data_IF_693762397812
#
_entry.id   IF_693762397812
#
_cell.length_a   1.000
_cell.length_b   1.000
_cell.length_c   1.000
_cell.angle_alpha   90.00
_cell.angle_beta   90.00
_cell.angle_gamma   90.00
#
_symmetry.space_group_name_H-M   'P 1'
#
loop_
_entity.id
_entity.type
_entity.pdbx_description
1 polymer ?
#
# COMPACT_ATOMS: atom_id res chain seq x y z
N UNK A 1 -8.22 -0.62 -5.55
CA UNK A 1 -6.60 -0.46 -5.25
C UNK A 1 -6.40 -2.01 -6.07
N UNK A 2 -6.58 -2.96 -5.31
CA UNK A 2 -6.39 -4.03 -5.62
C UNK A 2 -7.19 -5.02 -7.10
N UNK A 3 -7.52 -4.33 -7.24
CA UNK A 3 -8.53 -4.82 -8.79
C UNK A 3 -8.15 -4.19 -10.00
N UNK A 4 -9.19 -4.84 -11.20
CA UNK A 4 -8.93 -4.27 -12.79
C UNK A 4 -10.16 -3.14 -12.67
N UNK A 5 -10.78 -3.06 -11.35
CA UNK A 5 -11.99 -1.63 -11.44
C UNK A 5 -11.51 -0.32 -11.17
N UNK A 6 -12.04 0.33 -11.83
CA UNK A 6 -11.60 2.25 -11.81
C UNK A 6 -12.11 3.03 -10.61
N UNK A 7 -11.53 3.96 -10.23
CA UNK A 7 -12.51 4.85 -9.04
C UNK A 7 -14.13 5.28 -9.61
N UNK A 8 -14.40 5.19 -11.12
CA UNK A 8 -14.99 5.51 -12.12
C UNK A 8 -16.16 4.80 -11.93
N UNK A 9 -15.90 3.17 -11.66
CA UNK A 9 -16.36 2.03 -11.66
C UNK A 9 -16.24 1.61 -10.28
N UNK A 10 -16.30 2.24 -8.89
CA UNK A 10 -16.16 2.07 -7.67
C UNK A 10 -17.04 0.85 -7.54
N UNK A 11 -18.28 0.56 -7.73
CA UNK A 11 -18.72 -0.78 -7.24
C UNK A 11 -18.88 -2.47 -8.14
N UNK A 12 -18.12 -1.92 -9.02
CA UNK A 12 -17.33 -2.87 -9.62
C UNK A 12 -16.18 -3.49 -8.50
N UNK A 13 -15.27 -2.53 -7.94
CA UNK A 13 -14.45 -3.29 -7.18
C UNK A 13 -14.91 -4.36 -6.28
N UNK A 14 -15.78 -4.32 -6.00
CA UNK A 14 -16.41 -5.60 -4.78
C UNK A 14 -16.51 -7.03 -6.08
N UNK A 15 -16.81 -6.93 -7.31
CA UNK A 15 -17.05 -7.72 -8.34
C UNK A 15 -16.09 -8.30 -9.61
N UNK A 16 -15.51 -6.53 -9.58
CA UNK A 16 -14.23 -7.20 -10.44
C UNK A 16 -13.10 -7.84 -10.13
N UNK A 17 -12.20 -8.64 -11.26
CA UNK A 17 -11.15 -9.29 -10.90
C UNK A 17 -9.60 -8.77 -9.98
N UNK A 18 -9.61 -8.87 -8.89
CA UNK A 18 -8.38 -9.21 -7.80
C UNK A 18 -7.30 -9.80 -7.98
N UNK A 19 -5.92 -9.16 -7.51
CA UNK A 19 -4.72 -9.51 -8.11
C UNK A 19 -4.54 -10.85 -7.02
N UNK A 20 -4.83 -11.56 -5.94
CA UNK A 20 -5.05 -12.91 -5.65
C UNK A 20 -5.63 -13.49 -6.03
N UNK A 21 -6.95 -13.16 -7.02
CA UNK A 21 -7.03 -14.36 -7.70
C UNK A 21 -6.43 -14.66 -9.00
N UNK A 22 -5.62 -13.34 -9.97
CA UNK A 22 -4.93 -13.87 -11.19
C UNK A 22 -3.58 -14.35 -10.28
N UNK A 23 -3.05 -14.08 -9.07
CA UNK A 23 -1.66 -14.26 -8.80
C UNK A 23 -1.55 -16.07 -8.39
N UNK A 24 -3.16 -16.34 -8.00
CA UNK A 24 -3.38 -17.59 -7.74
C UNK A 24 -3.43 -18.58 -8.70
N UNK A 25 -4.31 -18.04 -9.72
CA UNK A 25 -4.49 -18.60 -11.00
C UNK A 25 -2.78 -19.10 -11.42
N UNK A 26 -2.14 -17.60 -11.76
CA UNK A 26 -0.51 -17.95 -11.95
C UNK A 26 0.37 -19.17 -11.34
N UNK A 27 0.02 -19.95 -10.13
CA UNK A 27 0.25 -20.46 -9.95
C UNK A 27 1.30 -20.28 -8.23
N UNK A 28 1.21 -19.03 -7.80
CA UNK A 28 1.43 -18.03 -6.24
C UNK A 28 0.51 -18.81 -5.15
N UNK A 29 1.22 -18.83 -3.86
CA UNK A 29 0.79 -19.30 -2.99
C UNK A 29 0.16 -18.02 -2.02
N UNK A 30 -1.23 -17.49 -2.07
CA UNK A 30 -1.42 -16.34 -1.67
C UNK A 30 -1.95 -16.13 -0.29
N UNK A 31 -1.11 -15.25 0.46
CA UNK A 31 -1.63 -14.40 1.68
C UNK A 31 -2.04 -13.20 2.03
N UNK A 32 -2.99 -13.03 2.98
CA UNK A 32 -3.35 -11.77 3.12
C UNK A 32 -2.99 -11.69 4.60
N UNK A 33 -2.50 -10.90 5.21
CA UNK A 33 -1.54 -10.63 6.45
C UNK A 33 -2.29 -9.30 7.04
N UNK A 34 -3.31 -9.37 8.27
CA UNK A 34 -3.99 -8.12 8.87
C UNK A 34 -3.38 -7.64 9.99
N UNK A 35 -3.45 -6.37 10.23
CA UNK A 35 -3.29 -5.76 11.55
C UNK A 35 -4.72 -5.93 12.30
N UNK A 36 -5.00 -5.79 13.40
CA UNK A 36 -6.17 -5.97 13.67
C UNK A 36 -7.45 -6.29 13.21
N UNK A 37 -8.93 -6.65 13.73
CA UNK A 37 -9.40 -7.93 13.05
C UNK A 37 -10.64 -6.31 12.11
N UNK A 38 -9.47 -6.36 11.05
CA UNK A 38 -10.82 -5.60 9.56
C UNK A 38 -10.75 -6.49 8.90
N UNK A 39 -10.86 -8.27 9.14
CA UNK A 39 -11.44 -9.20 8.14
C UNK A 39 -12.32 -8.92 7.65
N UNK A 40 -13.48 -7.75 8.16
CA UNK A 40 -14.85 -7.75 7.89
C UNK A 40 -14.61 -6.71 6.61
N UNK A 41 -14.09 -5.81 7.09
CA UNK A 41 -13.46 -4.49 5.79
C UNK A 41 -13.17 -5.07 4.28
N UNK A 42 -12.84 -6.02 3.90
CA UNK A 42 -12.55 -6.66 2.29
C UNK A 42 -12.86 -7.79 2.43
N UNK A 43 -14.12 -8.39 2.41
CA UNK A 43 -14.42 -9.73 2.34
C UNK A 43 -14.12 -10.32 1.03
N UNK A 44 -14.35 -9.18 -0.46
CA UNK A 44 -13.72 -10.35 -1.25
C UNK A 44 -12.41 -10.65 -1.80
N UNK A 45 -11.61 -9.48 -1.02
CA UNK A 45 -9.96 -9.70 -0.82
C UNK A 45 -9.46 -10.93 -0.22
N UNK A 46 -9.97 -11.56 1.16
CA UNK A 46 -10.03 -12.04 2.23
C UNK A 46 -10.52 -13.45 1.53
N UNK A 47 -11.47 -13.63 1.25
CA UNK A 47 -11.94 -14.89 0.55
C UNK A 47 -11.09 -15.27 -0.68
N UNK A 48 -10.51 -14.61 -1.38
CA UNK A 48 -9.87 -14.77 -2.57
C UNK A 48 -8.28 -15.68 -1.83
N UNK A 49 -7.55 -15.50 -0.67
CA UNK A 49 -6.62 -15.90 -0.51
C UNK A 49 -6.62 -17.28 0.02
N UNK A 50 -5.55 -17.77 -0.35
CA UNK A 50 -5.38 -19.27 0.21
C UNK A 50 -5.10 -19.24 1.89
N UNK A 51 -4.91 -18.41 2.53
CA UNK A 51 -4.54 -18.33 4.22
C UNK A 51 -4.82 -17.00 4.42
N UNK A 52 -5.16 -15.95 5.49
CA UNK A 52 -5.34 -15.08 6.02
C UNK A 52 -4.74 -14.85 7.19
N UNK A 53 -4.17 -14.17 7.93
CA UNK A 53 -3.55 -14.38 9.36
C UNK A 53 -3.51 -12.66 9.86
N UNK A 54 -4.04 -12.85 11.36
CA UNK A 54 -4.42 -11.65 11.72
C UNK A 54 -2.76 -11.08 12.83
N UNK A 55 -3.12 -10.03 12.79
CA UNK A 55 -1.60 -9.54 13.70
C UNK A 55 -2.07 -8.91 15.11
N UNK A 56 -1.17 -8.62 15.95
CA UNK A 56 -1.59 -7.24 16.97
C UNK A 56 -1.38 -6.31 17.02
N UNK A 57 0.11 -6.29 16.09
CA UNK A 57 0.81 -5.11 15.63
C UNK A 57 1.88 -5.25 14.47
N UNK A 58 1.74 -4.81 13.51
CA UNK A 58 2.32 -4.57 12.59
C UNK A 58 3.56 -4.93 11.83
N UNK A 59 4.52 -4.66 13.05
CA UNK A 59 6.39 -5.45 13.98
C UNK A 59 5.71 -7.24 13.65
N UNK A 60 4.57 -7.75 13.72
CA UNK A 60 5.16 -9.24 13.64
C UNK A 60 4.65 -9.71 12.08
N UNK A 61 4.45 -8.58 11.04
CA UNK A 61 4.14 -8.94 9.87
C UNK A 61 5.52 -9.61 9.41
N UNK A 62 6.70 -9.09 9.01
CA UNK A 62 8.17 -9.77 9.25
C UNK A 62 8.36 -11.07 9.40
N UNK A 63 7.91 -11.55 10.99
CA UNK A 63 8.32 -12.87 11.12
C UNK A 63 7.34 -13.76 10.16
N UNK A 64 6.31 -13.50 10.18
CA UNK A 64 5.00 -14.07 9.87
C UNK A 64 5.99 -14.47 7.89
N UNK A 65 6.28 -13.58 7.42
CA UNK A 65 6.50 -13.54 6.02
C UNK A 65 7.97 -14.57 5.91
N UNK A 66 8.71 -13.85 6.52
CA UNK A 66 9.87 -14.94 6.92
C UNK A 66 9.69 -16.29 6.94
N UNK A 67 8.80 -16.84 7.53
CA UNK A 67 7.77 -18.21 8.18
C UNK A 67 7.82 -18.76 6.42
N UNK A 68 6.73 -18.07 5.56
CA UNK A 68 5.89 -18.47 4.94
C UNK A 68 7.00 -18.48 3.62
N UNK A 69 7.28 -17.82 3.39
CA UNK A 69 8.40 -17.60 2.47
C UNK A 69 9.75 -18.48 2.10
N UNK A 70 9.78 -19.24 3.17
CA UNK A 70 10.82 -20.60 3.50
C UNK A 70 10.13 -21.59 2.91
N UNK A 71 8.86 -21.68 3.05
CA UNK A 71 7.76 -22.75 2.62
C UNK A 71 7.31 -22.79 1.66
N UNK A 72 6.91 -21.56 1.44
CA UNK A 72 6.72 -21.24 0.10
C UNK A 72 7.27 -20.37 -0.87
N UNK A 73 7.79 -20.46 -1.67
CA UNK A 73 9.21 -19.64 -2.39
C UNK A 73 8.21 -19.06 -3.48
N UNK A 74 7.39 -19.61 -4.10
CA UNK A 74 6.52 -18.68 -4.81
C UNK A 74 5.04 -18.12 -4.36
N UNK A 75 5.49 -17.29 -3.83
CA UNK A 75 4.36 -16.58 -2.62
C UNK A 75 3.72 -15.01 -3.28
N UNK A 76 2.84 -14.53 -2.81
CA UNK A 76 1.85 -13.27 -3.31
C UNK A 76 1.39 -13.29 -1.73
N UNK A 77 1.82 -11.85 -1.47
CA UNK A 77 1.39 -11.12 0.07
C UNK A 77 0.53 -9.94 0.08
N UNK A 78 -0.94 -9.57 0.30
CA UNK A 78 -1.37 -8.60 0.65
C UNK A 78 -0.97 -8.11 1.89
N UNK A 79 -0.20 -7.07 2.34
CA UNK A 79 -0.27 -6.76 3.80
C UNK A 79 -1.23 -5.88 4.00
N UNK A 80 -2.39 -5.17 4.84
CA UNK A 80 -2.49 -4.48 5.27
C UNK A 80 -2.58 -4.17 7.26
N UNK A 81 -1.68 -3.14 6.75
CA UNK A 81 -0.88 -2.83 8.26
C UNK A 81 -2.49 -1.56 8.99
N UNK A 82 -2.01 -1.33 10.23
CA UNK A 82 -2.42 -0.32 10.62
C UNK A 82 -1.96 0.63 10.70
N UNK A 83 -0.69 1.15 9.76
CA UNK A 83 0.28 2.40 9.84
C UNK A 83 -0.23 3.22 10.86
N UNK A 84 -0.41 4.81 10.14
CA UNK A 84 -0.82 5.44 10.52
C UNK A 84 -2.21 6.07 10.42
N UNK A 85 -3.06 5.35 11.02
CA UNK A 85 -4.26 5.12 11.09
C UNK A 85 -4.85 6.33 12.39
N UNK A 86 -5.82 6.67 12.31
CA UNK A 86 -6.57 7.94 13.02
C UNK A 86 -6.08 7.23 14.67
N UNK A 87 -6.04 8.63 15.20
CA UNK A 87 -5.17 8.70 16.95
C UNK A 87 -4.08 8.04 16.93
N UNK A 88 -3.32 7.83 16.15
CA UNK A 88 -1.35 7.64 15.84
C UNK A 88 -0.80 6.91 17.32
N UNK A 89 -1.52 6.00 17.04
CA UNK A 89 -1.42 5.06 18.53
C UNK A 89 -0.11 3.89 18.25
N UNK A 90 0.06 3.54 17.36
CA UNK A 90 0.33 2.65 16.46
C UNK A 90 1.96 3.05 16.60
N UNK A 91 2.47 2.79 17.18
CA UNK A 91 4.26 2.38 17.24
C UNK A 91 4.23 2.00 18.91
N UNK A 92 5.77 1.91 18.63
CA UNK A 92 6.20 1.26 20.01
C UNK A 92 7.42 2.42 21.38
N UNK A 93 7.55 1.83 22.22
CA UNK A 93 8.59 2.71 23.12
C UNK A 93 9.48 3.41 21.98
N UNK A 94 10.35 2.83 21.51
CA UNK A 94 11.12 2.98 20.92
C UNK A 94 11.20 3.77 19.54
N UNK A 95 9.80 3.90 18.65
CA UNK A 95 9.36 5.38 17.78
C UNK A 95 9.10 6.00 18.51
N UNK A 96 9.09 6.44 19.59
CA UNK A 96 8.57 7.78 20.64
C UNK A 96 10.15 8.65 20.29
N UNK A 97 10.21 9.36 19.38
CA UNK A 97 11.20 10.14 18.81
C UNK A 97 10.78 11.52 19.57
N UNK A 98 9.76 11.72 18.81
CA UNK A 98 8.97 13.03 18.12
C UNK A 98 8.09 13.33 19.61
N UNK A 99 8.46 14.79 20.59
CA UNK A 99 8.30 14.83 22.10
C UNK A 99 7.70 15.83 21.93
N UNK A 100 6.77 16.58 22.85
CA UNK A 100 5.92 16.11 23.43
C UNK A 100 5.20 15.40 22.49
N UNK A 101 4.14 14.49 22.74
CA UNK A 101 2.79 13.93 22.31
C UNK A 101 1.99 13.57 23.02
N UNK A 102 0.35 12.92 22.90
CA UNK A 102 -0.66 13.20 23.67
C UNK A 102 -0.54 11.79 24.75
N UNK A 103 0.39 10.97 24.16
CA UNK A 103 0.77 9.58 25.12
C UNK A 103 1.79 9.44 26.15
N UNK A 104 2.62 10.26 26.02
CA UNK A 104 3.68 10.18 26.79
C UNK A 104 3.94 11.30 27.63
N UNK A 105 2.93 12.81 27.10
CA UNK A 105 3.11 13.99 27.47
C UNK A 105 1.78 14.43 27.44
N UNK A 106 0.74 13.97 28.58
CA UNK A 106 -0.88 14.10 28.04
C UNK A 106 -0.97 15.62 28.83
N UNK A 107 -0.39 15.88 29.64
CA UNK A 107 -0.37 17.29 29.94
C UNK A 107 0.24 18.79 29.70
N UNK A 108 0.72 18.95 28.37
CA UNK A 108 1.37 19.41 27.46
C UNK A 108 0.26 19.45 26.73
N UNK A 109 0.17 21.21 26.72
CA UNK A 109 -0.90 21.89 26.01
C UNK A 109 0.46 22.15 24.50
N UNK A 110 0.65 21.67 23.34
CA UNK A 110 1.13 22.14 22.51
C UNK A 110 0.32 22.21 20.88
N UNK A 111 0.75 23.16 20.18
CA UNK A 111 0.07 22.28 18.47
C UNK A 111 1.20 21.52 17.77
N UNK A 112 1.85 21.34 18.35
CA UNK A 112 2.82 20.10 17.67
C UNK A 112 2.46 18.62 18.61
N UNK A 113 1.41 18.75 19.55
CA UNK A 113 1.39 17.28 20.34
C UNK A 113 0.50 16.06 18.96
N UNK A 114 -0.05 16.55 18.13
CA UNK A 114 -0.28 15.24 17.09
C UNK A 114 0.60 15.26 15.71
N UNK A 115 1.06 16.35 15.35
CA UNK A 115 2.74 16.12 14.24
C UNK A 115 3.30 15.02 15.35
N UNK A 116 3.52 15.49 16.43
CA UNK A 116 4.47 14.66 16.61
C UNK A 116 4.24 13.33 17.41
N UNK A 117 2.79 13.03 17.44
CA UNK A 117 2.82 11.78 17.54
C UNK A 117 2.11 10.33 15.92
N UNK A 118 2.34 11.70 15.08
CA UNK A 118 2.21 11.36 13.68
C UNK A 118 3.51 10.68 12.98
N UNK A 119 4.59 11.59 13.34
CA UNK A 119 5.88 11.38 13.04
C UNK A 119 6.48 10.06 14.23
N UNK A 120 5.82 9.82 14.41
CA UNK A 120 6.13 8.83 15.79
C UNK A 120 5.60 7.55 14.85
N UNK A 121 4.53 7.29 14.75
CA UNK A 121 3.41 6.26 13.51
C UNK A 121 4.13 6.19 12.15
N UNK A 122 4.89 7.40 11.47
CA UNK A 122 5.93 7.15 10.37
C UNK A 122 7.05 6.80 10.50
N UNK A 123 7.58 6.56 11.29
CA UNK A 123 9.19 6.42 11.83
C UNK A 123 8.66 4.77 12.38
N UNK A 124 7.20 4.16 12.54
CA UNK A 124 7.12 2.63 13.30
C UNK A 124 6.60 2.23 12.05
N UNK A 125 6.32 2.85 10.83
CA UNK A 125 5.51 2.36 9.65
C UNK A 125 6.95 2.21 8.77
N UNK A 126 8.04 2.55 9.12
CA UNK A 126 9.35 2.66 8.40
C UNK A 126 10.11 1.26 8.47
N UNK A 127 9.93 1.38 9.97
CA UNK A 127 10.65 0.07 10.36
C UNK A 127 10.04 -1.07 10.44
N UNK A 128 8.82 -1.08 10.45
CA UNK A 128 7.76 -2.49 9.35
C UNK A 128 8.61 -2.34 8.12
N UNK A 129 8.26 -1.45 7.13
CA UNK A 129 8.36 -1.93 5.73
C UNK A 129 10.13 -2.10 5.97
N UNK A 130 11.35 -1.76 6.73
CA UNK A 130 12.22 -2.06 6.93
C UNK A 130 12.30 -3.77 7.15
N UNK A 131 11.82 -3.60 8.38
CA UNK A 131 11.81 -5.26 8.68
C UNK A 131 11.20 -6.42 6.61
N UNK A 132 10.24 -5.99 6.41
CA UNK A 132 9.96 -6.80 5.30
C UNK A 132 10.83 -6.60 4.21
N UNK A 133 11.84 -5.69 4.05
CA UNK A 133 12.49 -5.62 2.69
C UNK A 133 13.85 -6.42 3.02
N UNK A 134 14.09 -6.44 4.45
CA UNK A 134 15.25 -7.79 5.06
C UNK A 134 14.67 -8.68 4.79
N UNK A 135 13.69 -8.93 4.60
CA UNK A 135 13.23 -10.08 4.53
C UNK A 135 13.09 -10.79 3.17
N UNK A 136 12.46 -9.73 2.08
CA UNK A 136 12.76 -10.07 1.02
C UNK A 136 13.91 -9.76 0.11
N UNK A 137 14.67 -9.14 0.91
CA UNK A 137 16.26 -9.18 0.56
C UNK A 137 17.05 -10.43 0.67
N UNK A 138 16.82 -11.48 1.44
CA UNK A 138 17.61 -12.80 1.62
C UNK A 138 17.68 -13.70 0.73
N UNK A 139 19.42 -13.94 0.60
CA UNK A 139 19.69 -15.31 -0.07
C UNK A 139 19.29 -15.41 -1.78
N UNK A 140 19.45 -13.74 -2.39
CA UNK A 140 19.00 -13.74 -3.00
C UNK A 140 17.86 -14.17 -4.33
N UNK A 141 16.69 -14.14 -3.03
CA UNK A 141 15.64 -14.28 -3.43
C UNK A 141 14.92 -12.93 -4.84
N UNK A 142 14.38 -13.51 -5.79
CA UNK A 142 13.32 -12.79 -6.58
C UNK A 142 11.92 -11.94 -6.21
N UNK A 143 12.38 -10.61 -5.50
CA UNK A 143 11.35 -10.13 -5.22
C UNK A 143 11.30 -8.55 -5.11
N UNK A 144 9.79 -8.35 -5.15
CA UNK A 144 9.30 -7.20 -5.42
C UNK A 144 8.22 -6.83 -4.18
N UNK A 145 8.46 -5.61 -3.61
CA UNK A 145 7.42 -5.08 -2.72
C UNK A 145 6.64 -3.62 -2.96
N UNK A 146 5.30 -3.24 -3.69
CA UNK A 146 4.87 -2.46 -3.53
C UNK A 146 4.03 -1.23 -2.27
N UNK A 147 4.81 -0.71 -1.89
CA UNK A 147 3.66 0.13 -0.65
C UNK A 147 2.98 1.58 -1.32
N UNK A 148 2.04 1.29 -0.88
CA UNK A 148 1.28 2.62 -1.32
C UNK A 148 -0.16 3.04 -0.19
N UNK A 149 -0.39 4.00 0.68
CA UNK A 149 -1.27 4.29 1.51
C UNK A 149 -2.72 4.07 0.74
N UNK A 150 -3.45 3.84 0.98
CA UNK A 150 -5.32 4.33 0.76
C UNK A 150 -5.16 5.53 0.89
N UNK A 151 -5.37 6.44 1.47
CA UNK A 151 -5.28 7.59 1.80
C UNK A 151 -4.02 8.28 3.13
N UNK A 152 -3.98 9.78 2.63
CA UNK A 152 -3.41 10.59 3.58
C UNK A 152 -4.21 11.06 4.68
N UNK A 153 -3.53 11.66 5.59
CA UNK A 153 -4.11 12.50 6.74
C UNK A 153 -3.84 14.04 6.63
N UNK A 154 -4.78 14.48 7.16
CA UNK A 154 -4.78 16.08 7.97
C UNK A 154 -4.54 15.83 9.39
N UNK A 155 -3.58 16.35 9.87
CA UNK A 155 -2.99 16.63 10.63
C UNK A 155 -2.56 18.11 11.23
N UNK A 156 -3.24 19.06 10.69
CA UNK A 156 -2.89 20.37 10.55
C UNK A 156 -4.16 20.68 12.07
N UNK A 157 -3.22 22.17 12.79
CA UNK A 157 -4.53 22.37 14.37
C UNK A 157 -4.88 22.81 13.55
N UNK A 158 -5.91 23.28 14.84
CA UNK A 158 -6.97 23.94 14.28
C UNK A 158 -8.50 23.51 12.98
N UNK A 159 -7.76 22.55 12.24
CA UNK A 159 -8.87 21.84 11.12
C UNK A 159 -9.71 20.27 12.19
N UNK A 160 -10.69 20.47 11.29
CA UNK A 160 -11.18 18.51 11.67
C UNK A 160 -9.87 17.89 11.12
N UNK A 161 -9.54 17.27 11.95
CA UNK A 161 -8.43 16.60 11.52
C UNK A 161 -9.40 14.90 10.96
N UNK A 162 -9.28 14.70 10.10
CA UNK A 162 -9.84 13.56 9.20
C UNK A 162 -8.50 13.20 7.69
N UNK A 163 -8.62 11.72 7.90
CA UNK A 163 -8.32 11.04 6.89
C UNK A 163 -8.72 10.90 5.43
N UNK A 164 -10.17 11.66 5.67
CA UNK A 164 -11.43 11.97 4.07
C UNK A 164 -11.96 12.70 4.31
N UNK A 165 -12.19 13.69 4.21
CA UNK A 165 -12.68 15.22 4.19
C UNK A 165 -13.89 15.32 2.38
N UNK A 166 -15.30 16.07 3.38
CA UNK A 166 -15.82 16.56 2.07
C UNK A 166 -14.88 17.98 0.85
N UNK A 167 -13.84 18.65 1.83
CA UNK A 167 -13.50 18.79 1.05
C UNK A 167 -11.12 19.63 1.15
N UNK A 168 -11.15 17.70 0.77
CA UNK A 168 -9.76 17.02 1.10
C UNK A 168 -8.71 18.26 0.46
N UNK A 169 -7.72 18.04 1.94
CA UNK A 169 -6.89 18.86 1.30
C UNK A 169 -5.62 18.04 1.13
N UNK A 170 -4.24 18.54 0.08
CA UNK A 170 -3.83 17.96 -0.40
C UNK A 170 -2.75 16.82 0.26
N UNK A 171 -2.79 16.51 1.47
CA UNK A 171 -1.97 15.96 2.81
C UNK A 171 -3.03 14.62 2.52
N UNK A 172 -4.28 14.88 2.19
CA UNK A 172 -5.53 13.17 2.81
C UNK A 172 -5.07 12.59 1.57
N UNK A 173 -4.45 12.94 -0.08
CA UNK A 173 -4.97 12.48 -0.80
C UNK A 173 -3.11 12.29 -1.66
N UNK A 174 -2.34 12.94 -1.39
CA UNK A 174 -0.86 12.64 -1.57
C UNK A 174 0.11 11.69 -0.69
N UNK A 175 -0.46 10.10 -1.34
CA UNK A 175 0.37 9.44 -0.93
C UNK A 175 1.76 8.94 -1.45
N UNK A 176 2.60 8.63 -0.48
CA UNK A 176 3.58 7.85 -0.88
C UNK A 176 3.00 6.27 -1.56
N UNK A 177 4.10 6.21 -2.96
CA UNK A 177 4.20 5.28 -3.57
C UNK A 177 5.26 4.45 -3.82
N UNK A 178 6.02 3.52 -2.86
CA UNK A 178 7.29 2.82 -3.18
C UNK A 178 6.77 1.88 -4.05
N UNK A 179 7.89 2.02 -5.07
CA UNK A 179 8.33 0.11 -5.66
C UNK A 179 9.54 -0.23 -5.49
N UNK A 180 10.15 -1.43 -4.17
CA UNK A 180 11.47 -1.81 -3.98
C UNK A 180 11.45 -3.57 -4.85
N UNK A 181 12.60 -3.22 -4.71
CA UNK A 181 13.03 -4.74 -5.70
C UNK A 181 14.43 -5.10 -5.68
N UNK A 182 14.16 -6.46 -5.07
CA UNK A 182 15.92 -7.01 -4.96
C UNK A 182 16.40 -7.44 -5.99
N UNK A 183 18.30 -7.25 -5.71
CA UNK A 183 19.26 -7.39 -6.72
C UNK A 183 18.62 -8.27 -7.98
N UNK A 184 17.92 -9.45 -7.47
CA UNK A 184 18.46 -10.45 -8.78
C UNK A 184 16.97 -10.22 -9.71
N UNK A 185 15.98 -9.63 -8.84
CA UNK A 185 14.71 -8.83 -9.81
C UNK A 185 15.31 -8.11 -10.93
N UNK A 186 16.30 -6.95 -10.34
CA UNK A 186 16.48 -6.02 -11.01
C UNK A 186 17.68 -6.78 -12.22
N UNK A 187 18.53 -7.73 -12.37
CA UNK A 187 19.52 -8.25 -13.01
C UNK A 187 18.37 -9.29 -14.03
N UNK A 188 17.18 -10.06 -13.72
CA UNK A 188 17.00 -10.17 -14.20
C UNK A 188 15.49 -9.58 -15.35
N UNK A 189 15.05 -8.58 -15.01
CA UNK A 189 14.40 -7.47 -15.53
C UNK A 189 14.88 -6.21 -15.84
N UNK A 190 16.32 -5.53 -16.68
CA UNK A 190 17.00 -4.90 -16.90
C UNK A 190 16.18 -3.42 -17.46
N UNK A 191 15.11 -4.12 -18.47
CA UNK A 191 13.93 -3.18 -19.44
C UNK A 191 12.75 -2.97 -18.01
N UNK A 192 12.32 -3.34 -17.02
CA UNK A 192 11.28 -3.11 -16.58
C UNK A 192 12.02 -1.90 -15.42
N UNK A 193 12.97 -2.69 -14.86
CA UNK A 193 14.17 -1.34 -14.35
C UNK A 193 14.27 0.34 -14.69
N UNK A 194 14.52 -0.26 -16.06
CA UNK A 194 14.86 0.97 -16.60
C UNK A 194 13.14 1.94 -16.70
N UNK A 195 12.21 1.29 -17.25
CA UNK A 195 11.12 1.84 -17.37
C UNK A 195 10.60 2.59 -15.48
N UNK A 196 10.58 1.71 -14.65
CA UNK A 196 10.61 2.27 -13.20
C UNK A 196 10.92 3.66 -13.05
N UNK A 197 12.58 3.53 -13.29
CA UNK A 197 13.03 4.90 -12.99
C UNK A 197 12.90 5.68 -14.11
N UNK A 198 12.69 5.57 -15.14
CA UNK A 198 12.03 6.85 -16.04
C UNK A 198 10.92 7.30 -15.70
N UNK A 199 10.04 6.62 -14.84
CA UNK A 199 8.62 6.94 -14.32
C UNK A 199 8.54 6.62 -12.95
N UNK A 200 9.88 7.27 -12.42
CA UNK A 200 9.72 7.59 -10.71
C UNK A 200 9.30 8.61 -10.51
N UNK A 201 9.55 9.78 -11.38
CA UNK A 201 8.74 11.31 -11.08
C UNK A 201 7.81 11.48 -11.75
N UNK A 202 6.91 10.51 -12.48
CA UNK A 202 5.60 10.97 -12.78
C UNK A 202 4.54 10.45 -11.93
N UNK A 203 3.51 11.25 -12.35
CA UNK A 203 2.51 11.17 -11.16
C UNK A 203 1.59 10.15 -11.75
N UNK A 204 1.48 9.02 -10.07
CA UNK A 204 1.04 7.75 -10.23
C UNK A 204 -0.56 8.02 -9.44
N UNK A 205 -1.43 6.79 -9.72
CA UNK A 205 -2.81 6.62 -8.95
C UNK A 205 -2.74 5.31 -8.50
N UNK A 206 -3.65 5.19 -7.67
CA UNK A 206 -3.71 3.78 -6.85
C UNK A 206 -4.06 2.74 -7.78
N UNK A 207 -5.18 3.31 -8.93
CA UNK A 207 -5.28 2.02 -10.22
C UNK A 207 -4.26 1.67 -10.78
N UNK A 208 -3.02 2.28 -11.14
CA UNK A 208 -1.92 1.58 -10.84
C UNK A 208 -0.91 0.24 -10.65
N UNK A 209 -1.66 0.29 -9.61
CA UNK A 209 -1.31 -0.97 -8.40
C UNK A 209 -1.30 -2.46 -9.11
N UNK A 210 -2.91 -2.57 -9.24
CA UNK A 210 -3.13 -3.94 -9.69
C UNK A 210 -2.35 -3.90 -11.15
N UNK A 211 -1.92 -3.56 -12.36
CA UNK A 211 -1.24 -3.34 -13.64
C UNK A 211 -0.09 -3.66 -13.21
N UNK A 212 0.25 -2.90 -12.39
CA UNK A 212 2.36 -2.79 -12.13
C UNK A 212 2.23 -3.74 -11.72
N UNK A 213 1.59 -4.85 -10.48
CA UNK A 213 2.03 -6.07 -9.59
C UNK A 213 2.17 -6.92 -11.21
N UNK A 214 0.64 -7.40 -11.74
CA UNK A 214 0.73 -8.21 -12.61
C UNK A 214 1.97 -8.02 -13.78
N UNK A 215 2.66 -7.06 -13.88
CA UNK A 215 3.37 -7.10 -15.00
C UNK A 215 4.98 -7.17 -13.90
N UNK A 216 5.37 -6.59 -12.90
CA UNK A 216 6.71 -7.21 -12.19
C UNK A 216 6.23 -8.47 -11.75
N UNK A 217 5.50 -9.27 -12.00
CA UNK A 217 5.78 -10.78 -11.18
C UNK A 217 5.32 -11.50 -12.91
N UNK A 218 5.37 -10.81 -14.08
CA UNK A 218 5.36 -10.97 -15.77
C UNK A 218 4.35 -12.00 -15.46
N UNK A 219 3.38 -11.87 -15.38
CA UNK A 219 1.64 -11.93 -15.32
C UNK A 219 1.53 -11.18 -16.76
N UNK A 220 0.77 -12.18 -17.69
CA UNK A 220 0.47 -11.53 -18.91
C UNK A 220 -1.04 -11.88 -18.43
N UNK A 221 -2.02 -10.54 -18.93
CA UNK A 221 -3.00 -10.21 -18.41
C UNK A 221 -3.53 -10.65 -20.01
N UNK A 222 -4.79 -10.96 -20.23
CA UNK A 222 -5.89 -10.97 -21.33
C UNK A 222 -5.86 -9.29 -22.18
N UNK A 223 -5.83 -9.58 -23.76
CA UNK A 223 -5.37 -7.90 -24.27
C UNK A 223 -6.75 -6.73 -23.46
N UNK A 224 -7.76 -7.73 -23.62
CA UNK A 224 -8.68 -6.53 -23.12
C UNK A 224 -8.83 -6.31 -21.37
N UNK A 225 -7.70 -6.68 -20.67
CA UNK A 225 -7.21 -5.83 -19.15
C UNK A 225 -5.98 -5.85 -19.60
N UNK A 226 -5.23 -5.50 -20.12
CA UNK A 226 -4.11 -5.00 -20.57
C UNK A 226 -4.16 -3.63 -20.67
N UNK A 227 -3.62 -3.22 -19.61
CA UNK A 227 -3.76 -1.59 -20.30
C UNK A 227 -1.50 -1.07 -19.92
N UNK A 228 -0.93 -1.18 -20.57
CA UNK A 228 0.62 -1.21 -20.51
C UNK A 228 0.56 0.60 -20.10
N UNK A 229 -0.25 1.77 -20.42
CA UNK A 229 -0.25 3.33 -20.14
C UNK A 229 -0.42 3.28 -18.93
N UNK A 230 -0.92 2.40 -18.34
CA UNK A 230 -1.47 2.37 -16.41
C UNK A 230 -0.60 1.93 -15.45
N UNK A 231 0.52 1.19 -16.50
CA UNK A 231 1.53 0.14 -15.85
C UNK A 231 2.99 0.63 -15.95
N UNK A 232 3.48 0.90 -14.58
CA UNK A 232 4.89 1.79 -14.08
C UNK A 232 5.79 1.25 -14.90
N UNK A 233 5.88 0.30 -14.99
CA UNK A 233 7.22 -0.88 -15.38
C UNK A 233 6.83 -0.85 -17.17
N UNK A 234 6.14 -0.28 -17.73
CA UNK A 234 5.72 0.20 -19.09
C UNK A 234 6.93 1.21 -20.19
N UNK A 235 7.39 1.06 -20.87
CA UNK A 235 7.76 2.03 -22.12
C UNK A 235 6.35 3.03 -22.08
N UNK A 236 5.09 2.53 -21.80
CA UNK A 236 4.11 3.31 -22.67
C UNK A 236 3.24 3.96 -21.14
N UNK A 237 4.10 3.79 -19.95
CA UNK A 237 3.61 4.15 -18.87
C UNK A 237 2.94 5.87 -18.97
N UNK A 238 1.67 6.69 -19.28
CA UNK A 238 1.16 7.95 -18.87
C UNK A 238 0.75 8.63 -17.48
N UNK A 239 1.21 9.30 -17.55
CA UNK A 239 0.65 10.29 -16.08
C UNK A 239 -0.53 11.35 -16.66
N UNK A 240 -1.46 10.84 -17.75
CA UNK A 240 -2.61 11.70 -18.24
C UNK A 240 -3.71 11.07 -17.82
N UNK A 241 -3.84 9.97 -16.92
CA UNK A 241 -4.93 9.57 -16.52
C UNK A 241 -5.59 10.73 -15.98
N UNK A 242 -7.07 10.56 -16.15
CA UNK A 242 -8.00 11.38 -14.90
C UNK A 242 -7.96 10.70 -14.06
N UNK A 243 -7.35 12.00 -13.06
CA UNK A 243 -7.46 11.29 -11.26
C UNK A 243 -8.50 11.78 -10.61
N UNK A 244 -9.25 10.81 -10.06
CA UNK A 244 -10.58 11.58 -9.40
C UNK A 244 -10.43 10.95 -7.76
N UNK A 245 -10.48 11.84 -6.57
CA UNK A 245 -10.90 11.68 -5.72
C UNK A 245 -12.47 11.18 -4.85
N UNK A 246 -13.15 9.92 -5.04
CA UNK A 246 -14.40 9.80 -4.23
C UNK A 246 -14.44 10.71 -3.04
N UNK A 247 -15.72 11.30 -2.89
CA UNK A 247 -15.77 11.95 -1.54
C UNK A 247 -16.05 11.13 -0.22
N UNK A 248 -16.68 11.27 0.85
CA UNK A 248 -17.24 10.21 1.72
C UNK A 248 -17.89 9.83 1.58
N UNK A 249 -19.51 10.71 0.88
CA UNK A 249 -20.64 10.03 0.32
C UNK A 249 -20.88 9.27 -0.63
N UNK A 250 -19.58 8.76 -1.44
CA UNK A 250 -19.63 7.90 -2.23
C UNK A 250 -20.28 8.49 -3.26
N UNK A 251 -20.54 9.54 -3.69
CA UNK A 251 -21.55 10.04 -4.88
C UNK A 251 -20.52 10.90 -5.51
N UNK A 252 -19.60 11.94 -4.64
CA UNK A 252 -19.00 13.32 -5.15
C UNK A 252 -17.85 13.29 -5.37
N UNK A 253 -17.36 13.00 -7.23
CA UNK A 253 -15.74 13.18 -7.35
C UNK A 253 -15.42 14.96 -7.39
N UNK A 254 -13.91 14.68 -7.12
CA UNK A 254 -13.00 15.91 -7.33
C UNK A 254 -12.30 15.21 -8.65
N UNK A 255 -12.20 16.11 -9.37
CA UNK A 255 -10.85 16.14 -10.30
C UNK A 255 -9.48 16.94 -9.92
N UNK A 256 -8.71 16.06 -9.93
CA UNK A 256 -7.33 16.34 -9.58
C UNK A 256 -6.29 16.81 -10.05
N UNK A 257 -6.89 16.67 -11.41
CA UNK A 257 -5.87 17.19 -12.73
C UNK A 257 -5.79 18.73 -12.80
#
# INVERSE_FOLDING_TARGET
MMTDATIEDFYRSYSGTNCLQVFKQCGFKTFVLVCFNHLDQDPPLTAAADSVFCVDKDIEIPAIMDSLTKVYPKSFFVVQGLGNHCYFYNFEEQDNLFRPNPYYDPDVQSDSLYYNAYDCTIHYTDRVLDGIINVLNKDSMYSVMLFASDHGENVNPGDERRSVSMTPQESEYHVPFIIWRSKKWIEENPEKERCILANKDKKTYIDNIFFTLCDVASIQLPDSLNKPEWTITSPSFSATQKRILLTPDGKTTINLN
#
